data_IF_633413477749
#
_entry.id   IF_633413477749
#
_cell.length_a   1.000
_cell.length_b   1.000
_cell.length_c   1.000
_cell.angle_alpha   90.00
_cell.angle_beta   90.00
_cell.angle_gamma   90.00
#
_symmetry.space_group_name_H-M   'P 1'
#
loop_
_entity.id
_entity.type
_entity.pdbx_description
1 polymer ?
#
# COMPACT_ATOMS: atom_id res chain seq x y z
N UNK A 1 -7.30 5.89 23.64
CA UNK A 1 -6.46 5.09 22.49
C UNK A 1 -7.19 3.89 21.99
N UNK A 2 -7.84 4.03 21.24
CA UNK A 2 -8.39 2.54 20.86
C UNK A 2 -7.52 1.97 20.15
N UNK A 3 -7.10 0.75 20.53
CA UNK A 3 -5.62 -0.16 20.02
C UNK A 3 -6.58 -0.06 18.97
N UNK A 4 -6.27 -0.41 17.72
CA UNK A 4 -6.40 -0.83 16.30
C UNK A 4 -5.36 -2.44 16.47
N UNK A 5 -6.52 -3.29 15.97
CA UNK A 5 -5.54 -4.80 15.79
C UNK A 5 -4.85 -4.96 14.69
N UNK A 6 -3.36 -5.71 15.09
CA UNK A 6 -2.98 -6.25 14.03
C UNK A 6 -3.27 -8.05 13.50
N UNK A 7 -3.32 -7.65 11.97
CA UNK A 7 -3.52 -9.12 11.38
C UNK A 7 -2.45 -10.08 11.78
N UNK A 8 -1.11 -9.54 11.56
CA UNK A 8 -0.21 -10.18 12.04
C UNK A 8 0.24 -10.82 13.33
N UNK A 9 -0.55 -10.17 14.53
CA UNK A 9 -0.53 -9.96 15.40
C UNK A 9 -1.66 -11.09 15.77
N UNK A 10 -2.59 -11.04 15.43
CA UNK A 10 -3.92 -11.88 15.44
C UNK A 10 -3.87 -13.45 14.64
N UNK A 11 -3.37 -13.32 13.70
CA UNK A 11 -2.68 -14.98 12.89
C UNK A 11 -1.82 -15.69 14.20
N UNK A 12 -0.66 -14.70 14.50
CA UNK A 12 0.66 -15.67 15.15
C UNK A 12 -0.27 -15.79 16.79
N UNK A 13 -1.05 -15.48 17.68
CA UNK A 13 -1.33 -15.38 18.19
C UNK A 13 -2.28 -16.54 18.18
N UNK A 14 -3.30 -16.64 17.35
CA UNK A 14 -4.06 -17.89 17.11
C UNK A 14 -3.01 -19.33 16.92
N UNK A 15 -2.30 -18.77 16.07
CA UNK A 15 -1.32 -20.04 15.53
C UNK A 15 -0.75 -20.31 17.06
N UNK A 16 -0.24 -19.69 17.94
CA UNK A 16 0.69 -20.22 19.14
C UNK A 16 -0.69 -20.72 19.84
N UNK A 17 -1.53 -20.47 20.11
CA UNK A 17 -2.38 -21.09 21.11
C UNK A 17 -3.18 -22.06 20.76
N UNK A 18 -2.88 -22.07 19.14
CA UNK A 18 -3.49 -23.73 18.90
C UNK A 18 -2.12 -24.66 18.97
N UNK A 19 -1.11 -24.43 18.80
CA UNK A 19 0.15 -25.10 19.01
C UNK A 19 0.18 -25.72 20.39
N UNK A 20 0.47 -24.74 21.20
CA UNK A 20 0.74 -24.63 22.36
C UNK A 20 -0.28 -25.96 23.26
N UNK A 21 -1.70 -25.59 23.05
CA UNK A 21 -2.80 -26.38 23.08
C UNK A 21 -3.02 -27.76 22.78
N UNK A 22 -2.15 -27.97 21.11
CA UNK A 22 -2.19 -29.28 20.52
C UNK A 22 -1.07 -30.28 21.42
N UNK A 23 0.30 -29.29 21.28
CA UNK A 23 1.16 -30.43 22.27
C UNK A 23 1.13 -30.49 23.83
N UNK A 24 0.32 -30.07 24.18
CA UNK A 24 -0.26 -30.37 25.75
C UNK A 24 -1.22 -31.10 25.83
N UNK A 25 -2.46 -31.32 24.74
CA UNK A 25 -2.94 -32.06 24.71
C UNK A 25 -2.54 -33.51 24.64
N UNK A 26 -1.35 -33.62 23.40
CA UNK A 26 -1.01 -34.48 22.91
C UNK A 26 0.11 -35.24 24.26
N UNK A 27 0.68 -34.53 25.08
CA UNK A 27 1.73 -34.98 25.72
C UNK A 27 0.89 -35.58 27.06
N UNK A 28 0.23 -34.61 27.71
CA UNK A 28 -0.58 -35.48 28.62
C UNK A 28 -1.24 -36.59 28.74
N UNK A 29 -2.15 -36.61 27.20
CA UNK A 29 -2.81 -37.95 26.40
C UNK A 29 -1.76 -39.25 26.11
N UNK A 30 -0.28 -39.02 25.76
CA UNK A 30 0.68 -39.90 25.47
C UNK A 30 1.34 -40.60 26.98
N UNK A 31 1.04 -39.60 27.63
CA UNK A 31 1.57 -39.73 29.39
C UNK A 31 0.68 -40.53 30.25
N UNK A 32 -0.66 -40.56 29.66
CA UNK A 32 -2.13 -41.31 30.31
C UNK A 32 -1.67 -42.93 29.80
N UNK A 33 -1.63 -42.57 28.31
CA UNK A 33 -1.76 -44.39 27.68
C UNK A 33 -0.53 -44.88 28.14
N UNK A 34 0.77 -44.28 28.49
CA UNK A 34 2.02 -44.77 28.55
C UNK A 34 1.85 -45.53 29.71
N UNK A 35 1.20 -45.24 30.95
CA UNK A 35 1.03 -45.59 32.28
C UNK A 35 -0.03 -46.78 32.17
N UNK A 36 -1.18 -45.94 31.50
CA UNK A 36 -2.17 -47.65 31.34
C UNK A 36 -1.80 -48.67 30.40
N UNK A 37 -1.11 -48.79 29.55
CA UNK A 37 -0.13 -49.22 29.29
C UNK A 37 0.83 -50.26 29.68
N UNK A 38 1.77 -49.59 30.48
CA UNK A 38 2.18 -50.59 31.54
C UNK A 38 1.61 -51.35 32.49
N UNK A 39 0.71 -50.57 33.26
CA UNK A 39 -0.36 -51.27 34.43
C UNK A 39 -0.79 -52.43 33.85
N UNK A 40 -1.42 -52.60 32.25
CA UNK A 40 -1.74 -53.91 31.86
C UNK A 40 -0.94 -54.76 31.89
N UNK A 41 -0.14 -54.45 30.77
CA UNK A 41 1.35 -55.09 30.72
C UNK A 41 1.78 -56.05 32.28
N UNK A 42 1.74 -55.26 32.91
CA UNK A 42 2.48 -55.90 34.70
C UNK A 42 1.41 -56.69 34.75
N UNK A 43 0.17 -56.08 35.06
CA UNK A 43 -1.78 -57.28 35.26
C UNK A 43 -0.88 -58.94 34.40
N UNK A 44 -0.89 -58.71 33.61
CA UNK A 44 -0.27 -59.60 32.59
C UNK A 44 0.82 -60.79 32.45
N UNK A 45 1.49 -60.33 33.16
CA UNK A 45 3.15 -60.96 33.57
C UNK A 45 2.67 -61.20 34.82
N UNK A 46 1.99 -60.69 35.77
CA UNK A 46 2.37 -60.80 37.37
C UNK A 46 1.23 -62.70 37.21
N UNK A 47 0.19 -62.26 36.25
CA UNK A 47 -1.24 -63.72 36.16
C UNK A 47 -0.50 -64.48 36.13
N UNK A 48 0.52 -64.12 34.99
CA UNK A 48 1.27 -65.73 34.66
C UNK A 48 1.86 -66.14 35.13
N UNK A 49 3.01 -65.26 35.68
CA UNK A 49 3.85 -66.01 36.65
C UNK A 49 3.31 -66.68 37.80
N UNK A 50 1.90 -65.97 38.85
CA UNK A 50 1.53 -66.62 39.70
C UNK A 50 0.82 -68.17 39.47
N UNK A 51 0.98 -68.72 38.19
CA UNK A 51 0.25 -69.85 37.69
C UNK A 51 1.40 -70.59 38.38
N UNK A 52 2.64 -70.53 37.97
CA UNK A 52 3.72 -71.14 38.62
C UNK A 52 3.36 -71.89 39.81
N UNK A 53 3.62 -73.30 40.18
CA UNK A 53 3.58 -74.12 41.52
C UNK A 53 4.67 -73.53 42.41
N UNK A 54 4.43 -73.57 43.69
CA UNK A 54 5.18 -72.83 44.71
C UNK A 54 4.85 -73.68 45.92
N UNK A 55 5.89 -73.71 46.36
CA UNK A 55 5.61 -74.49 47.78
C UNK A 55 5.59 -73.91 48.68
N UNK A 56 4.80 -74.14 49.85
CA UNK A 56 4.55 -73.32 51.12
C UNK A 56 6.08 -73.03 52.07
N UNK A 57 6.51 -72.17 52.08
CA UNK A 57 7.26 -71.31 52.47
C UNK A 57 8.62 -70.93 51.85
N UNK A 58 8.29 -71.66 50.61
CA UNK A 58 9.24 -71.41 49.46
C UNK A 58 8.74 -70.83 48.35
N UNK A 59 9.20 -69.09 48.44
CA UNK A 59 8.56 -68.99 47.10
C UNK A 59 9.08 -68.82 45.92
N UNK A 60 9.05 -68.75 44.83
CA UNK A 60 8.97 -69.06 43.64
C UNK A 60 9.99 -67.63 43.05
N UNK A 61 10.97 -67.49 42.30
CA UNK A 61 11.61 -66.04 42.16
C UNK A 61 11.95 -66.52 40.41
N UNK A 62 11.77 -65.85 39.64
CA UNK A 62 12.07 -66.02 38.22
C UNK A 62 11.97 -64.67 37.93
N UNK A 63 13.51 -63.93 37.19
CA UNK A 63 13.55 -62.34 36.92
C UNK A 63 13.35 -61.77 37.95
N UNK A 64 12.53 -60.63 37.90
CA UNK A 64 11.94 -59.70 38.28
C UNK A 64 10.60 -60.12 39.33
N UNK A 65 10.11 -61.08 38.90
CA UNK A 65 9.26 -61.85 39.72
C UNK A 65 8.99 -62.34 40.98
N UNK A 66 8.55 -62.52 42.50
CA UNK A 66 8.19 -63.56 43.31
C UNK A 66 7.27 -63.66 43.38
N UNK A 67 6.64 -64.99 43.35
CA UNK A 67 5.77 -65.56 43.75
C UNK A 67 5.46 -66.77 44.96
N UNK A 68 4.88 -66.10 46.24
CA UNK A 68 4.74 -66.75 47.47
C UNK A 68 3.15 -67.05 47.64
N UNK A 69 3.42 -68.24 48.56
CA UNK A 69 1.92 -68.55 49.16
C UNK A 69 1.41 -67.79 50.62
N UNK A 70 2.62 -67.30 50.93
CA UNK A 70 1.81 -66.33 52.23
C UNK A 70 2.98 -65.11 52.37
N UNK A 71 2.19 -64.39 52.71
CA UNK A 71 2.48 -62.95 52.75
C UNK A 71 4.07 -62.55 52.94
N UNK A 72 4.13 -62.82 54.31
CA UNK A 72 6.04 -62.82 54.84
C UNK A 72 6.69 -63.46 54.20
N UNK A 73 6.00 -64.13 53.15
CA UNK A 73 7.48 -64.88 52.22
C UNK A 73 8.07 -63.82 50.61
N UNK A 74 7.41 -62.68 50.58
CA UNK A 74 7.45 -61.66 50.05
C UNK A 74 8.54 -61.10 50.30
N UNK A 75 9.86 -60.21 49.72
CA UNK A 75 10.82 -59.93 49.49
C UNK A 75 10.36 -58.66 50.55
N UNK A 76 10.97 -58.20 51.90
CA UNK A 76 11.22 -57.18 52.68
C UNK A 76 11.11 -55.65 51.55
N UNK A 77 11.99 -55.48 50.59
CA UNK A 77 11.68 -54.01 50.12
C UNK A 77 10.04 -53.95 49.49
N UNK A 78 9.45 -54.92 49.13
CA UNK A 78 7.83 -54.61 49.08
C UNK A 78 7.07 -54.75 50.44
N UNK A 79 7.25 -55.66 51.41
CA UNK A 79 6.70 -55.18 52.81
C UNK A 79 7.08 -53.90 53.57
N UNK A 80 7.88 -53.80 53.38
CA UNK A 80 8.29 -52.46 53.72
C UNK A 80 7.61 -50.84 53.10
N UNK A 81 7.21 -51.13 51.89
CA UNK A 81 6.35 -50.39 51.30
C UNK A 81 5.13 -50.27 51.24
N UNK A 82 4.38 -51.47 51.14
CA UNK A 82 3.26 -51.86 51.44
C UNK A 82 3.00 -52.92 52.56
N UNK A 83 2.59 -52.41 52.97
CA UNK A 83 2.15 -52.93 54.67
C UNK A 83 1.37 -53.98 55.14
N UNK A 84 0.29 -53.63 54.16
CA UNK A 84 -0.65 -54.73 54.39
C UNK A 84 -0.71 -55.25 53.00
N UNK A 85 -1.42 -56.57 53.12
CA UNK A 85 -1.46 -57.55 52.23
C UNK A 85 -2.87 -57.12 51.26
N UNK A 86 -2.62 -57.17 49.97
CA UNK A 86 -4.02 -56.87 49.54
C UNK A 86 -5.03 -57.42 49.73
N UNK A 87 -6.21 -56.32 50.35
CA UNK A 87 -7.31 -57.60 50.00
C UNK A 87 -8.05 -58.33 49.17
N UNK A 88 -8.03 -57.28 47.63
CA UNK A 88 -8.98 -58.07 46.63
C UNK A 88 -8.04 -58.40 45.82
N UNK A 89 -9.02 -59.56 45.14
CA UNK A 89 -8.17 -61.00 44.45
C UNK A 89 -7.66 -60.56 42.52
N UNK A 90 -6.99 -60.81 42.58
CA UNK A 90 -6.85 -60.33 40.95
C UNK A 90 -6.85 -58.78 40.27
N UNK A 91 -6.35 -58.01 41.96
CA UNK A 91 -5.91 -56.53 41.90
C UNK A 91 -4.69 -55.96 41.63
N UNK A 92 -4.16 -55.62 40.97
CA UNK A 92 -2.45 -54.57 40.47
C UNK A 92 -2.23 -53.81 42.06
N UNK A 93 -1.82 -53.97 42.73
CA UNK A 93 -1.85 -52.84 43.67
C UNK A 93 -0.21 -52.30 43.68
N UNK A 94 -0.31 -51.12 43.65
CA UNK A 94 1.20 -50.34 43.38
C UNK A 94 1.33 -48.99 43.97
N UNK A 95 2.87 -48.93 44.39
CA UNK A 95 3.13 -47.44 44.96
C UNK A 95 4.42 -47.57 44.01
N UNK A 96 4.08 -46.16 43.94
CA UNK A 96 5.82 -45.60 42.87
C UNK A 96 6.27 -44.32 44.31
N UNK A 97 7.59 -44.74 44.06
CA UNK A 97 8.62 -44.43 45.02
C UNK A 97 9.58 -42.98 44.17
N UNK A 98 9.42 -42.08 44.25
CA UNK A 98 10.13 -40.95 43.79
C UNK A 98 9.79 -40.22 42.50
N UNK A 99 10.28 -39.29 41.84
CA UNK A 99 10.26 -38.80 40.60
C UNK A 99 9.24 -37.93 41.11
N UNK A 100 8.92 -36.55 40.44
CA UNK A 100 8.13 -35.27 39.66
C UNK A 100 7.32 -35.54 38.37
N UNK A 101 6.94 -34.68 38.25
CA UNK A 101 5.83 -34.30 37.00
C UNK A 101 6.97 -34.07 35.51
N UNK A 102 8.40 -33.70 35.85
CA UNK A 102 9.55 -33.75 34.84
C UNK A 102 10.64 -34.39 35.07
N UNK A 103 10.66 -35.91 36.02
CA UNK A 103 11.63 -36.58 36.61
C UNK A 103 11.09 -38.01 36.93
N UNK A 104 11.16 -39.25 35.86
CA UNK A 104 10.94 -40.54 36.10
C UNK A 104 11.33 -40.87 37.07
N UNK A 105 10.38 -41.99 38.27
CA UNK A 105 10.69 -42.33 39.14
C UNK A 105 11.40 -43.49 39.48
N UNK A 106 12.03 -43.20 40.32
CA UNK A 106 13.52 -43.94 41.20
C UNK A 106 12.73 -45.90 40.90
N UNK A 107 11.56 -45.59 42.06
CA UNK A 107 11.32 -47.17 41.98
C UNK A 107 9.78 -47.26 41.93
N UNK A 108 9.19 -48.53 41.48
CA UNK A 108 7.43 -49.02 41.17
C UNK A 108 7.57 -50.25 42.08
N UNK A 109 7.15 -50.29 43.22
CA UNK A 109 6.84 -51.85 44.05
C UNK A 109 5.05 -52.40 43.12
N UNK A 110 5.17 -53.12 42.59
CA UNK A 110 3.50 -54.17 42.43
C UNK A 110 3.62 -55.40 43.26
N UNK A 111 2.63 -55.60 43.69
CA UNK A 111 1.36 -56.68 44.26
C UNK A 111 0.23 -57.07 43.82
N UNK A 112 0.03 -58.40 43.49
CA UNK A 112 -0.95 -58.73 43.22
C UNK A 112 -1.32 -59.85 44.02
N UNK A 113 -2.59 -60.25 44.72
CA UNK A 113 -2.92 -61.54 45.27
C UNK A 113 -3.54 -62.07 44.52
N UNK A 114 -3.65 -63.14 44.21
CA UNK A 114 -4.45 -63.91 43.23
C UNK A 114 -4.60 -65.32 43.75
N UNK A 115 -6.19 -65.92 43.24
CA UNK A 115 -6.46 -67.36 43.66
C UNK A 115 -5.96 -68.30 42.22
N UNK A 116 -5.41 -69.56 42.67
CA UNK A 116 -4.95 -70.58 41.75
C UNK A 116 -5.25 -71.67 41.99
N UNK A 117 -6.21 -72.68 41.53
CA UNK A 117 -6.97 -73.88 41.91
C UNK A 117 -8.20 -73.08 43.53
N UNK A 118 -7.81 -73.87 44.50
CA UNK A 118 -7.93 -73.59 45.78
C UNK A 118 -7.00 -72.74 46.39
N UNK A 119 -5.47 -72.37 46.26
CA UNK A 119 -4.65 -72.09 46.79
C UNK A 119 -4.32 -70.34 46.63
N UNK A 120 -4.08 -69.61 47.45
CA UNK A 120 -4.04 -68.06 47.32
C UNK A 120 -2.38 -67.75 46.95
N UNK A 121 -1.78 -67.11 46.22
CA UNK A 121 -0.83 -66.58 45.81
C UNK A 121 -0.81 -65.47 45.82
N UNK A 122 0.58 -64.54 46.24
CA UNK A 122 1.15 -63.67 46.59
C UNK A 122 2.08 -63.47 45.04
N UNK A 123 1.83 -62.63 44.14
CA UNK A 123 2.74 -62.31 43.43
C UNK A 123 3.08 -60.25 43.62
N UNK A 124 4.95 -60.63 43.53
CA UNK A 124 5.31 -59.11 43.64
C UNK A 124 6.12 -59.28 42.93
N UNK A 125 6.63 -57.63 42.14
CA UNK A 125 7.84 -57.44 41.29
C UNK A 125 7.97 -55.70 41.58
N UNK A 126 9.78 -55.54 41.97
CA UNK A 126 9.92 -54.12 42.17
C UNK A 126 10.61 -53.66 40.54
N UNK A 127 10.28 -52.62 40.29
CA UNK A 127 10.99 -51.79 39.22
C UNK A 127 12.21 -51.23 39.80
N UNK A 128 13.27 -50.70 39.28
CA UNK A 128 13.97 -49.91 39.52
C UNK A 128 14.38 -49.21 38.55
N UNK A 129 15.16 -47.77 38.49
CA UNK A 129 15.91 -47.31 37.15
C UNK A 129 16.99 -48.12 36.44
N UNK A 130 17.54 -49.32 36.67
CA UNK A 130 18.14 -49.90 36.04
C UNK A 130 17.40 -51.71 35.50
N UNK A 131 16.41 -52.09 35.72
CA UNK A 131 16.04 -53.00 35.59
C UNK A 131 15.84 -52.71 34.12
N UNK A 132 15.78 -53.60 33.08
CA UNK A 132 16.20 -53.65 31.61
C UNK A 132 14.74 -54.57 31.17
N UNK A 133 14.23 -54.17 30.13
CA UNK A 133 12.52 -55.18 29.64
C UNK A 133 11.83 -55.88 30.44
N UNK A 134 10.51 -55.51 30.33
CA UNK A 134 10.05 -56.23 29.04
C UNK A 134 8.40 -55.90 28.93
N UNK A 135 7.93 -55.36 27.75
CA UNK A 135 6.69 -55.48 27.49
C UNK A 135 5.98 -55.84 25.94
N UNK A 136 5.45 -56.97 26.31
CA UNK A 136 4.17 -57.45 25.17
C UNK A 136 3.28 -57.32 25.89
N UNK A 137 1.96 -56.49 25.49
CA UNK A 137 0.69 -56.71 25.90
C UNK A 137 -0.34 -56.56 24.33
N UNK A 138 -1.17 -57.51 24.65
CA UNK A 138 -2.53 -57.97 24.08
C UNK A 138 -3.34 -56.93 25.24
N UNK A 139 -3.78 -56.20 24.57
CA UNK A 139 -4.90 -55.24 25.65
C UNK A 139 -6.23 -55.07 24.02
N UNK A 140 -7.48 -54.25 24.66
CA UNK A 140 -7.97 -53.89 23.84
C UNK A 140 -7.78 -52.92 23.21
N UNK A 141 -7.86 -52.51 21.71
CA UNK A 141 -7.13 -51.31 21.13
C UNK A 141 -7.37 -50.07 21.48
N UNK A 142 -6.21 -49.54 22.43
CA UNK A 142 -6.20 -48.17 22.43
C UNK A 142 -5.90 -47.27 21.45
N UNK A 143 -5.81 -47.83 20.13
CA UNK A 143 -6.14 -46.98 18.90
C UNK A 143 -7.58 -46.31 18.80
N UNK A 144 -8.32 -46.85 19.01
CA UNK A 144 -9.58 -46.12 19.17
C UNK A 144 -9.69 -45.11 20.19
N UNK A 145 -9.37 -44.68 21.30
CA UNK A 145 -9.26 -43.39 22.27
C UNK A 145 -8.45 -42.65 21.75
N UNK A 146 -7.09 -43.37 20.89
CA UNK A 146 -6.16 -42.24 20.27
C UNK A 146 -6.61 -41.92 18.88
N UNK A 147 -7.43 -42.41 18.28
CA UNK A 147 -8.25 -42.01 17.38
C UNK A 147 -9.28 -40.79 17.47
N UNK A 148 -10.19 -41.01 18.17
CA UNK A 148 -10.86 -40.02 18.98
C UNK A 148 -10.33 -38.94 19.26
N UNK A 149 -9.96 -38.65 20.53
CA UNK A 149 -8.39 -37.67 20.48
C UNK A 149 -8.21 -37.12 19.29
N UNK A 150 -7.49 -37.80 18.78
CA UNK A 150 -7.10 -37.10 17.20
C UNK A 150 -8.04 -36.57 16.37
N UNK A 151 -9.23 -37.22 16.17
CA UNK A 151 -10.64 -36.69 15.32
C UNK A 151 -10.63 -35.02 16.27
N UNK A 152 -11.13 -35.17 17.64
CA UNK A 152 -11.12 -33.86 18.00
C UNK A 152 -10.35 -32.92 17.99
N UNK A 153 -8.48 -33.35 17.54
CA UNK A 153 -7.94 -32.17 17.62
C UNK A 153 -8.06 -31.48 16.26
N UNK A 154 -8.36 -32.79 15.36
CA UNK A 154 -8.33 -31.89 13.47
C UNK A 154 -9.45 -31.54 13.75
N UNK A 155 -11.09 -31.40 14.29
CA UNK A 155 -12.12 -30.90 14.29
C UNK A 155 -11.61 -29.33 15.02
N UNK A 156 -10.92 -29.08 16.46
CA UNK A 156 -10.45 -28.00 16.80
C UNK A 156 -9.63 -27.61 15.93
N UNK A 157 -8.97 -27.83 15.57
CA UNK A 157 -7.56 -26.87 14.78
C UNK A 157 -8.74 -26.66 13.31
N UNK A 158 -9.51 -27.33 13.08
CA UNK A 158 -10.43 -26.88 11.43
C UNK A 158 -11.17 -25.77 11.91
N UNK A 159 -11.80 -25.53 13.75
CA UNK A 159 -12.89 -24.23 13.71
C UNK A 159 -11.81 -23.16 13.89
N UNK A 160 -10.63 -23.37 14.03
CA UNK A 160 -9.47 -22.14 14.97
C UNK A 160 -9.27 -21.84 13.18
N UNK A 161 -9.12 -22.50 12.07
CA UNK A 161 -8.75 -22.15 10.64
C UNK A 161 -9.91 -21.38 10.25
N UNK A 162 -11.18 -21.64 10.17
CA UNK A 162 -12.26 -21.50 9.66
C UNK A 162 -12.50 -20.26 10.19
N UNK A 163 -12.43 -20.25 11.62
CA UNK A 163 -12.39 -18.54 12.67
C UNK A 163 -11.17 -17.37 12.23
N UNK A 164 -10.44 -18.09 12.07
CA UNK A 164 -9.37 -17.13 11.01
C UNK A 164 -9.62 -16.75 10.01
N UNK A 165 -9.89 -17.95 8.92
CA UNK A 165 -10.23 -17.62 7.70
C UNK A 165 -11.39 -16.43 7.58
N UNK A 166 -12.45 -16.56 8.38
CA UNK A 166 -13.28 -15.96 8.19
C UNK A 166 -13.13 -14.25 9.27
N UNK A 167 -12.32 -14.16 9.92
CA UNK A 167 -11.86 -12.92 10.18
C UNK A 167 -10.74 -11.91 9.92
N UNK A 168 -9.83 -12.61 8.94
CA UNK A 168 -9.08 -12.06 7.71
C UNK A 168 -9.82 -11.82 6.22
N UNK A 169 -10.52 -13.07 5.91
CA UNK A 169 -11.00 -12.62 4.77
C UNK A 169 -11.91 -11.95 4.28
N UNK A 170 -12.90 -11.44 5.34
CA UNK A 170 -14.11 -11.09 5.29
C UNK A 170 -13.56 -9.47 4.93
N UNK A 171 -12.90 -9.25 6.43
CA UNK A 171 -12.44 -7.36 5.83
C UNK A 171 -11.09 -6.78 4.77
N UNK A 172 -10.70 -8.35 3.97
CA UNK A 172 -9.84 -8.19 2.97
C UNK A 172 -10.91 -8.07 1.63
N UNK A 173 -11.95 -8.87 1.78
CA UNK A 173 -12.96 -8.67 0.88
C UNK A 173 -13.36 -7.73 0.76
N UNK A 174 -13.89 -7.07 2.44
CA UNK A 174 -14.48 -5.73 2.17
C UNK A 174 -13.20 -4.57 1.31
N UNK A 175 -12.31 -4.81 1.91
CA UNK A 175 -11.46 -3.75 1.30
C UNK A 175 -11.29 -3.88 -0.44
N UNK A 176 -11.20 -5.32 -0.90
CA UNK A 176 -11.02 -5.38 -2.75
C UNK A 176 -12.47 -5.28 -2.91
N UNK A 177 -13.61 -5.03 -2.11
CA UNK A 177 -14.91 -4.86 -2.56
C UNK A 177 -15.16 -3.34 -2.81
N UNK A 178 -14.68 -2.46 -1.69
CA UNK A 178 -14.72 -1.20 -1.88
C UNK A 178 -13.97 -0.46 -3.07
N UNK A 179 -12.42 -1.24 -3.23
CA UNK A 179 -11.46 -0.28 -4.42
C UNK A 179 -11.98 -0.89 -5.27
N UNK A 180 -12.85 -1.67 -5.60
CA UNK A 180 -13.40 -2.03 -7.10
C UNK A 180 -14.35 -1.26 -7.19
N UNK A 181 -15.28 -0.23 -6.33
CA UNK A 181 -16.35 0.28 -6.03
C UNK A 181 -15.99 1.75 -6.42
N UNK A 182 -14.96 2.01 -6.37
CA UNK A 182 -14.11 3.44 -6.09
C UNK A 182 -15.02 4.37 -7.75
N UNK A 183 -14.87 5.13 -7.72
CA UNK A 183 -15.67 5.96 -8.44
C UNK A 183 -14.73 7.81 -8.04
N UNK A 184 -15.58 8.60 -8.91
CA UNK A 184 -15.07 10.21 -8.61
C UNK A 184 -15.88 10.48 -7.32
N UNK A 185 -17.03 10.00 -7.31
CA UNK A 185 -17.99 10.43 -5.78
C UNK A 185 -17.24 9.83 -4.51
N UNK A 186 -17.28 8.60 -5.05
CA UNK A 186 -16.78 7.90 -3.57
C UNK A 186 -15.34 8.27 -3.09
N UNK A 187 -14.71 8.68 -3.70
CA UNK A 187 -13.36 9.20 -3.57
C UNK A 187 -12.85 10.46 -2.49
N UNK A 188 -14.46 11.34 -2.76
CA UNK A 188 -14.73 12.42 -1.88
C UNK A 188 -15.33 11.82 -0.13
N UNK A 189 -16.14 10.78 -0.34
CA UNK A 189 -16.42 10.17 1.14
C UNK A 189 -15.20 9.74 2.01
N UNK A 190 -15.34 9.88 3.41
CA UNK A 190 -14.96 9.14 4.11
C UNK A 190 -14.81 7.87 4.21
N UNK A 191 -13.39 7.26 4.23
CA UNK A 191 -12.93 5.82 3.62
C UNK A 191 -13.34 4.94 5.07
N UNK A 192 -14.01 3.62 4.73
CA UNK A 192 -14.63 2.69 5.72
C UNK A 192 -13.62 2.11 6.63
N UNK A 193 -13.81 2.14 8.00
CA UNK A 193 -13.15 1.44 8.59
C UNK A 193 -13.07 -0.16 8.77
N UNK A 194 -11.63 -0.55 8.13
CA UNK A 194 -11.20 -1.66 7.90
C UNK A 194 -10.77 -2.90 8.83
N UNK A 195 -11.34 -1.88 10.15
CA UNK A 195 -10.75 -3.10 11.37
C UNK A 195 -9.33 -3.30 11.55
N UNK A 196 -8.35 -3.20 10.64
CA UNK A 196 -6.62 -3.82 11.02
C UNK A 196 -6.12 -2.23 10.32
N UNK A 197 -4.90 -1.84 10.97
CA UNK A 197 -4.38 -0.70 10.84
C UNK A 197 -3.84 -0.75 8.92
N UNK A 198 -3.47 -2.36 8.62
CA UNK A 198 -2.33 -2.51 7.95
C UNK A 198 -3.56 -2.27 6.12
N UNK A 199 -4.73 -2.56 6.60
CA UNK A 199 -5.52 -2.65 5.69
C UNK A 199 -6.40 -1.50 5.53
N UNK A 200 -6.36 -0.56 6.52
CA UNK A 200 -6.85 0.98 6.56
C UNK A 200 -5.48 2.12 5.79
N UNK A 201 -4.03 1.26 6.11
CA UNK A 201 -3.35 2.08 5.22
C UNK A 201 -3.09 1.51 3.95
N UNK A 202 -3.32 0.64 3.51
CA UNK A 202 -3.71 0.12 2.29
C UNK A 202 -4.82 0.80 1.72
N UNK A 203 -6.25 1.01 2.36
CA UNK A 203 -7.17 1.59 1.43
C UNK A 203 -6.87 3.38 1.63
N UNK A 204 -5.80 4.04 1.98
CA UNK A 204 -5.41 5.61 2.39
C UNK A 204 -4.67 5.58 0.85
N UNK A 205 -3.64 4.41 1.03
CA UNK A 205 -2.41 4.44 -0.24
C UNK A 205 -3.55 4.29 -1.85
N UNK A 206 -4.93 3.40 -1.77
CA UNK A 206 -5.29 3.47 -2.86
C UNK A 206 -6.28 4.52 -2.97
N UNK A 207 -6.67 5.42 -1.92
CA UNK A 207 -7.38 5.94 -2.29
C UNK A 207 -6.65 7.53 -2.72
N UNK A 208 -5.33 8.17 -2.35
CA UNK A 208 -4.70 9.03 -2.66
C UNK A 208 -4.03 8.56 -3.89
N UNK A 209 -3.06 7.82 -4.25
CA UNK A 209 -3.44 7.43 -5.87
C UNK A 209 -4.12 6.94 -7.17
N UNK A 210 -5.71 7.06 -6.77
CA UNK A 210 -6.49 7.31 -7.66
C UNK A 210 -7.11 8.72 -7.60
N UNK A 211 -6.92 9.39 -6.47
CA UNK A 211 -7.49 10.85 -6.12
C UNK A 211 -6.27 11.66 -7.03
N UNK A 212 -4.87 11.68 -7.26
CA UNK A 212 -4.14 12.00 -7.84
C UNK A 212 -4.15 11.49 -9.43
N UNK A 213 -4.27 10.40 -9.80
CA UNK A 213 -4.68 10.16 -10.91
C UNK A 213 -5.93 11.23 -12.08
N UNK A 214 -6.97 11.28 -10.68
CA UNK A 214 -8.09 11.83 -11.18
C UNK A 214 -7.90 13.24 -11.05
N UNK A 215 -7.22 13.88 -10.56
CA UNK A 215 -6.80 15.67 -10.47
C UNK A 215 -5.91 15.07 -12.00
N UNK A 216 -4.66 14.51 -12.25
CA UNK A 216 -4.35 14.81 -13.30
C UNK A 216 -5.15 14.45 -14.65
N UNK A 217 -5.81 13.78 -14.46
CA UNK A 217 -6.74 13.36 -15.59
C UNK A 217 -7.71 14.83 -15.85
N UNK A 218 -8.00 15.19 -15.06
CA UNK A 218 -9.04 16.18 -15.48
C UNK A 218 -8.17 18.21 -15.21
N UNK A 219 -6.91 17.72 -15.16
CA UNK A 219 -5.98 18.68 -15.66
C UNK A 219 -5.75 18.50 -17.29
N UNK A 220 -5.63 17.48 -17.48
CA UNK A 220 -5.11 17.02 -19.23
C UNK A 220 -6.55 17.61 -19.47
N UNK A 221 -7.76 16.93 -19.09
CA UNK A 221 -9.06 17.61 -20.07
C UNK A 221 -9.13 18.84 -20.03
N UNK A 222 -9.07 19.66 -19.51
CA UNK A 222 -9.29 21.24 -19.08
C UNK A 222 -7.91 21.76 -19.75
N UNK A 223 -6.81 20.79 -20.22
CA UNK A 223 -6.32 21.18 -21.20
C UNK A 223 -5.86 20.98 -22.43
N UNK A 224 -6.49 20.24 -22.61
CA UNK A 224 -6.95 19.78 -24.15
C UNK A 224 -8.54 20.68 -24.47
N UNK A 225 -9.40 20.97 -23.46
CA UNK A 225 -10.30 21.67 -23.61
C UNK A 225 -9.94 23.42 -24.32
N UNK A 226 -9.10 23.62 -23.89
CA UNK A 226 -8.58 24.97 -23.51
C UNK A 226 -7.73 24.81 -25.37
N UNK A 227 -6.66 24.38 -25.18
CA UNK A 227 -5.97 23.88 -26.51
C UNK A 227 -7.16 23.77 -27.91
N UNK A 228 -7.88 23.23 -27.64
CA UNK A 228 -9.37 23.17 -28.71
C UNK A 228 -9.77 24.47 -29.41
N UNK A 229 -10.07 25.26 -27.92
CA UNK A 229 -10.65 26.45 -28.41
C UNK A 229 -9.96 27.41 -29.03
N UNK A 230 -8.93 27.83 -28.34
CA UNK A 230 -7.67 28.31 -28.80
C UNK A 230 -7.17 28.46 -30.33
N UNK A 231 -7.22 27.18 -30.95
CA UNK A 231 -7.23 26.81 -32.00
C UNK A 231 -8.26 27.11 -32.95
N UNK A 232 -9.68 26.72 -32.58
CA UNK A 232 -10.39 27.20 -33.03
C UNK A 232 -10.80 28.55 -33.86
N UNK A 233 -10.23 29.76 -33.31
CA UNK A 233 -10.88 31.26 -33.01
C UNK A 233 -9.59 31.58 -34.30
N UNK A 234 -8.29 31.47 -34.51
CA UNK A 234 -7.18 31.94 -35.35
C UNK A 234 -7.72 30.82 -36.76
N UNK A 235 -8.69 29.43 -36.98
CA UNK A 235 -8.55 28.75 -37.89
C UNK A 235 -9.99 29.64 -38.35
N UNK A 236 -11.01 30.06 -37.61
CA UNK A 236 -11.96 31.02 -38.24
C UNK A 236 -11.96 32.20 -38.74
N UNK A 237 -10.98 32.83 -38.03
CA UNK A 237 -10.10 34.24 -38.86
C UNK A 237 -9.60 33.78 -40.13
N UNK A 238 -9.07 32.93 -40.70
CA UNK A 238 -8.36 32.22 -41.69
C UNK A 238 -9.37 32.39 -42.78
N UNK A 239 -10.22 31.33 -42.07
CA UNK A 239 -11.58 31.03 -42.93
C UNK A 239 -12.22 32.02 -43.52
N UNK A 240 -12.81 32.88 -42.89
CA UNK A 240 -13.86 34.15 -42.72
C UNK A 240 -12.81 34.83 -43.93
N UNK A 241 -11.62 35.15 -43.58
CA UNK A 241 -10.79 36.14 -44.42
C UNK A 241 -10.33 35.39 -45.95
N UNK A 242 -10.44 34.18 -45.41
CA UNK A 242 -10.64 33.64 -47.19
C UNK A 242 -11.50 33.97 -48.35
N UNK A 243 -12.92 33.68 -47.46
CA UNK A 243 -13.84 33.71 -47.96
C UNK A 243 -14.33 35.34 -48.42
N UNK A 244 -14.01 35.91 -47.65
CA UNK A 244 -13.84 37.18 -47.81
C UNK A 244 -12.84 37.90 -48.79
N UNK A 245 -11.47 37.45 -49.14
CA UNK A 245 -10.42 37.66 -50.68
C UNK A 245 -10.94 37.34 -51.22
N UNK A 246 -11.69 35.88 -51.28
CA UNK A 246 -12.21 35.24 -52.56
C UNK A 246 -13.17 36.39 -53.45
N UNK A 247 -14.20 36.79 -52.56
CA UNK A 247 -15.42 37.72 -52.78
C UNK A 247 -14.56 39.11 -53.25
N UNK A 248 -13.45 39.83 -52.52
CA UNK A 248 -12.92 41.04 -52.82
C UNK A 248 -12.48 40.78 -54.66
N UNK A 249 -11.60 39.32 -54.63
CA UNK A 249 -10.87 39.45 -56.06
C UNK A 249 -12.68 39.11 -56.86
N UNK A 250 -13.64 38.61 -57.12
CA UNK A 250 -14.20 38.70 -57.76
C UNK A 250 -15.15 39.88 -57.70
N UNK A 251 -14.98 40.72 -57.12
CA UNK A 251 -15.87 41.86 -57.17
C UNK A 251 -14.46 43.15 -57.64
N UNK A 252 -13.74 42.92 -58.23
CA UNK A 252 -12.02 44.08 -58.81
C UNK A 252 -12.16 44.71 -57.37
N UNK A 253 -11.97 44.59 -56.27
CA UNK A 253 -11.82 45.22 -55.18
C UNK A 253 -9.83 45.71 -55.42
N UNK A 254 -9.93 46.79 -54.95
CA UNK A 254 -8.58 47.08 -54.84
C UNK A 254 -7.56 46.65 -54.50
N UNK A 255 -6.02 46.27 -54.83
CA UNK A 255 -5.13 45.44 -54.09
C UNK A 255 -4.81 45.93 -52.58
N UNK A 256 -4.90 47.00 -51.96
CA UNK A 256 -5.11 47.38 -51.13
C UNK A 256 -6.28 46.90 -49.82
N UNK A 257 -7.37 46.59 -50.34
CA UNK A 257 -8.45 45.67 -49.90
C UNK A 257 -7.83 44.27 -49.67
N UNK A 258 -7.55 44.33 -50.98
CA UNK A 258 -6.87 42.35 -50.36
C UNK A 258 -5.92 42.37 -49.41
N UNK A 259 -4.71 43.37 -49.53
CA UNK A 259 -3.51 42.92 -48.97
C UNK A 259 -3.77 42.86 -47.34
N UNK A 260 -4.95 44.52 -47.03
CA UNK A 260 -5.43 43.88 -45.48
C UNK A 260 -5.67 42.53 -45.15
N UNK A 261 -7.25 41.63 -46.21
CA UNK A 261 -7.13 40.61 -45.69
C UNK A 261 -6.17 39.66 -45.56
N UNK A 262 -5.53 39.32 -46.49
CA UNK A 262 -4.45 38.69 -46.46
C UNK A 262 -3.21 38.74 -44.96
N UNK A 263 -2.69 40.23 -45.03
CA UNK A 263 -2.47 40.33 -43.55
C UNK A 263 -2.86 39.62 -42.10
N UNK A 264 -4.43 40.16 -42.61
CA UNK A 264 -5.36 39.40 -41.32
C UNK A 264 -5.60 37.74 -40.98
N UNK A 265 -5.25 37.45 -42.45
CA UNK A 265 -4.45 35.22 -42.56
C UNK A 265 -3.47 35.09 -41.94
N UNK A 266 -2.67 35.81 -42.21
CA UNK A 266 -1.01 35.63 -42.26
C UNK A 266 -0.62 35.95 -40.68
N UNK A 267 -1.53 37.27 -39.80
CA UNK A 267 -1.49 37.21 -38.45
C UNK A 267 -2.16 35.93 -37.46
N UNK A 268 -2.97 35.53 -38.36
CA UNK A 268 -3.71 34.32 -37.49
C UNK A 268 -2.74 33.28 -37.63
N UNK A 269 -2.29 32.96 -38.93
CA UNK A 269 -1.26 32.02 -39.07
C UNK A 269 0.11 32.09 -38.01
N UNK A 270 -0.06 32.85 -37.72
CA UNK A 270 1.65 33.56 -36.70
C UNK A 270 0.83 33.16 -35.42
N UNK A 271 -0.07 33.81 -35.11
CA UNK A 271 -0.99 33.37 -33.78
C UNK A 271 -1.16 32.04 -33.43
N UNK A 272 -1.63 30.42 -34.58
CA UNK A 272 -1.25 29.14 -34.49
C UNK A 272 -0.41 29.14 -34.03
N UNK A 273 1.03 29.18 -34.53
CA UNK A 273 2.48 28.47 -34.52
C UNK A 273 2.39 28.79 -33.29
N UNK A 274 2.78 30.04 -32.66
CA UNK A 274 2.73 31.04 -31.24
C UNK A 274 2.21 29.20 -30.08
N UNK A 275 0.81 29.29 -30.52
CA UNK A 275 -0.06 28.40 -29.70
C UNK A 275 0.58 27.19 -29.80
N UNK A 276 0.93 26.52 -30.60
CA UNK A 276 1.52 25.27 -31.03
C UNK A 276 2.72 25.21 -30.11
N UNK A 277 3.39 25.92 -30.47
CA UNK A 277 5.22 25.91 -29.88
C UNK A 277 4.71 26.11 -28.10
N UNK A 278 3.98 26.92 -28.16
CA UNK A 278 3.54 26.89 -26.75
C UNK A 278 2.97 25.55 -25.86
N UNK A 279 2.05 25.21 -26.44
CA UNK A 279 1.47 23.55 -26.41
C UNK A 279 2.35 22.40 -26.05
N UNK A 280 3.31 22.30 -27.42
CA UNK A 280 4.10 21.31 -27.54
C UNK A 280 5.10 21.93 -26.44
N UNK A 281 5.55 22.68 -25.88
CA UNK A 281 7.03 23.06 -24.97
C UNK A 281 6.03 22.50 -23.19
N UNK A 282 4.92 22.77 -23.17
CA UNK A 282 4.13 22.34 -21.56
C UNK A 282 4.01 21.16 -21.80
N UNK A 283 3.59 20.38 -23.07
CA UNK A 283 3.56 18.94 -22.48
C UNK A 283 5.01 18.08 -22.76
N UNK A 284 5.80 18.80 -23.29
CA UNK A 284 7.44 18.51 -23.03
C UNK A 284 8.23 18.25 -22.31
N UNK A 285 8.20 19.32 -21.49
CA UNK A 285 8.90 19.50 -19.85
C UNK A 285 8.19 19.70 -18.82
N UNK A 286 6.64 19.09 -18.89
CA UNK A 286 5.57 18.65 -17.88
C UNK A 286 6.37 18.07 -16.37
N UNK A 287 7.31 17.00 -16.60
CA UNK A 287 8.32 16.63 -15.76
C UNK A 287 9.89 16.43 -15.08
N UNK A 288 10.20 17.53 -16.41
CA UNK A 288 12.16 17.82 -16.20
C UNK A 288 12.33 19.10 -15.97
N UNK A 289 13.30 19.03 -15.43
CA UNK A 289 13.94 20.16 -14.83
C UNK A 289 14.62 20.84 -16.46
N UNK A 290 14.36 21.97 -16.73
CA UNK A 290 14.98 22.84 -17.45
C UNK A 290 16.09 23.24 -17.87
N UNK A 291 17.09 23.10 -18.83
CA UNK A 291 18.33 23.50 -18.81
C UNK A 291 18.49 24.75 -18.04
N UNK A 292 19.33 25.76 -17.28
CA UNK A 292 19.08 26.51 -17.12
C UNK A 292 20.34 26.94 -17.48
N UNK A 293 20.12 28.41 -18.22
CA UNK A 293 21.46 28.91 -19.18
C UNK A 293 22.05 30.50 -18.43
N UNK A 294 23.03 30.91 -19.19
CA UNK A 294 22.91 32.20 -18.94
C UNK A 294 22.65 33.34 -19.81
N UNK A 295 21.46 33.67 -19.17
CA UNK A 295 20.59 34.76 -20.07
C UNK A 295 21.00 36.17 -19.90
N UNK A 296 21.10 36.94 -20.82
CA UNK A 296 21.26 38.41 -20.77
C UNK A 296 19.64 38.65 -20.98
N UNK A 297 18.58 39.40 -19.95
CA UNK A 297 17.26 39.68 -20.26
C UNK A 297 17.16 41.05 -20.90
N UNK A 298 17.70 42.01 -21.08
CA UNK A 298 17.99 43.12 -21.94
C UNK A 298 18.27 43.16 -22.99
N UNK A 299 19.26 41.96 -23.44
CA UNK A 299 19.84 41.35 -24.80
C UNK A 299 18.24 40.92 -25.61
N UNK A 300 17.88 39.75 -25.03
CA UNK A 300 16.84 38.83 -25.21
C UNK A 300 15.60 39.88 -25.83
N UNK A 301 15.00 40.64 -24.90
CA UNK A 301 13.92 41.77 -25.19
C UNK A 301 14.37 42.52 -26.08
N UNK A 302 15.33 43.39 -26.25
CA UNK A 302 15.92 43.62 -27.46
C UNK A 302 15.40 43.38 -28.64
N UNK A 303 16.08 42.29 -28.87
CA UNK A 303 16.17 41.32 -30.01
C UNK A 303 14.79 40.80 -30.05
N UNK A 304 13.99 40.70 -29.37
CA UNK A 304 12.68 40.07 -29.46
C UNK A 304 11.59 41.53 -29.88
N UNK A 305 11.87 42.77 -29.57
CA UNK A 305 11.13 44.12 -29.95
C UNK A 305 11.76 44.42 -31.35
N UNK A 306 12.87 44.16 -31.93
CA UNK A 306 13.57 43.54 -32.88
C UNK A 306 12.70 42.90 -34.18
N UNK A 307 12.65 41.85 -33.89
CA UNK A 307 11.58 40.38 -34.88
C UNK A 307 10.20 40.90 -34.88
N UNK A 308 9.54 42.09 -33.59
CA UNK A 308 8.49 42.43 -34.09
C UNK A 308 8.19 43.66 -33.79
N UNK A 309 9.34 44.05 -34.70
CA UNK A 309 8.65 45.80 -35.18
C UNK A 309 8.31 45.71 -35.91
N UNK A 310 7.68 44.87 -36.96
CA UNK A 310 6.28 45.20 -37.99
C UNK A 310 5.14 45.61 -37.60
N UNK A 311 4.90 44.46 -36.30
CA UNK A 311 3.69 45.30 -36.03
C UNK A 311 3.41 46.79 -35.38
N UNK A 312 4.63 47.59 -35.63
CA UNK A 312 4.53 48.98 -35.18
C UNK A 312 4.64 49.92 -36.65
N UNK A 313 5.03 49.42 -37.62
CA UNK A 313 4.60 49.40 -38.62
C UNK A 313 3.76 50.06 -39.14
N UNK A 314 3.44 51.89 -39.40
CA UNK A 314 1.91 52.38 -39.56
C UNK A 314 1.31 53.01 -38.83
N UNK A 315 1.70 52.56 -37.64
CA UNK A 315 1.00 52.92 -36.18
C UNK A 315 1.72 54.01 -35.90
N UNK A 316 1.17 55.32 -34.56
CA UNK A 316 1.94 55.84 -34.00
C UNK A 316 1.97 55.86 -32.43
N UNK A 317 2.91 54.97 -32.41
CA UNK A 317 3.29 54.33 -30.94
C UNK A 317 5.17 54.97 -30.94
N UNK A 318 4.55 54.94 -29.69
CA UNK A 318 5.77 55.84 -28.19
C UNK A 318 6.45 54.20 -28.25
N UNK A 319 7.73 53.65 -28.72
CA UNK A 319 8.34 52.87 -27.85
C UNK A 319 9.28 52.69 -26.78
N UNK A 320 9.63 53.00 -25.52
CA UNK A 320 10.79 52.76 -24.69
C UNK A 320 10.81 52.14 -24.21
N UNK A 321 12.35 51.29 -24.55
CA UNK A 321 12.58 50.48 -23.69
C UNK A 321 13.95 50.69 -22.73
N UNK A 322 13.94 50.45 -21.45
CA UNK A 322 14.21 50.43 -20.60
C UNK A 322 15.09 49.16 -20.25
N UNK A 323 16.06 48.49 -20.17
CA UNK A 323 16.65 47.66 -19.95
C UNK A 323 18.19 47.35 -19.08
N UNK A 324 18.60 46.44 -18.68
CA UNK A 324 19.91 46.64 -18.06
C UNK A 324 20.71 45.12 -18.87
N UNK A 325 22.58 45.01 -18.51
CA UNK A 325 22.69 44.02 -18.70
C UNK A 325 23.20 43.06 -17.91
N UNK A 326 21.97 42.84 -17.45
CA UNK A 326 22.46 41.55 -16.05
C UNK A 326 21.88 40.28 -16.79
N UNK A 327 22.97 39.41 -16.33
CA UNK A 327 22.97 37.98 -16.55
C UNK A 327 22.37 36.69 -15.51
N UNK A 328 21.62 36.27 -15.57
CA UNK A 328 20.97 35.18 -14.41
C UNK A 328 20.78 34.17 -15.77
N UNK A 329 20.89 33.01 -14.50
CA UNK A 329 20.55 31.29 -14.72
C UNK A 329 19.25 31.47 -15.07
N UNK A 330 18.20 31.16 -16.28
CA UNK A 330 17.40 31.23 -16.39
C UNK A 330 17.01 30.20 -17.84
N UNK A 331 15.62 29.52 -17.80
CA UNK A 331 15.32 28.62 -18.60
C UNK A 331 15.06 29.42 -20.13
N UNK A 332 16.17 29.57 -21.38
CA UNK A 332 16.33 30.34 -22.49
C UNK A 332 15.13 30.76 -23.17
N UNK A 333 14.54 29.21 -23.41
CA UNK A 333 13.68 28.72 -24.09
C UNK A 333 11.96 29.46 -23.55
N UNK A 334 12.30 28.90 -22.71
CA UNK A 334 10.68 29.45 -21.54
C UNK A 334 10.52 31.16 -21.71
N UNK A 335 11.87 31.52 -21.08
CA UNK A 335 11.83 32.97 -21.24
C UNK A 335 11.40 33.73 -22.86
N UNK A 336 11.82 33.18 -23.39
CA UNK A 336 11.53 33.26 -25.26
C UNK A 336 10.46 33.76 -25.42
N UNK A 337 9.62 32.40 -25.12
CA UNK A 337 8.53 32.09 -25.47
C UNK A 337 7.36 32.93 -24.85
N UNK A 338 7.67 33.13 -23.35
CA UNK A 338 6.80 34.42 -22.26
C UNK A 338 6.83 35.54 -22.55
N UNK A 339 8.16 36.30 -22.81
CA UNK A 339 8.63 37.30 -23.44
C UNK A 339 7.97 37.50 -24.97
N UNK A 340 8.19 36.75 -26.06
CA UNK A 340 7.72 36.89 -27.35
C UNK A 340 5.71 36.92 -27.07
N UNK A 341 5.53 36.37 -26.68
CA UNK A 341 3.84 36.33 -26.13
C UNK A 341 3.15 37.84 -25.44
N UNK A 342 3.71 38.50 -24.42
CA UNK A 342 3.78 39.57 -23.21
C UNK A 342 3.83 40.81 -24.22
N UNK A 343 5.26 40.76 -25.38
CA UNK A 343 5.71 41.93 -25.95
C UNK A 343 4.92 41.69 -27.33
N UNK A 344 5.07 40.76 -28.21
CA UNK A 344 3.47 40.69 -28.75
C UNK A 344 2.13 41.36 -28.64
N UNK A 345 1.68 40.81 -27.80
CA UNK A 345 0.49 41.78 -27.25
C UNK A 345 0.76 42.86 -27.15
N UNK A 346 1.71 43.78 -25.97
CA UNK A 346 1.49 45.02 -26.06
C UNK A 346 1.72 46.07 -27.67
N UNK A 347 2.42 45.51 -28.21
CA UNK A 347 2.49 45.95 -30.02
C UNK A 347 1.25 45.90 -30.72
N UNK A 348 0.91 44.58 -30.47
CA UNK A 348 -0.51 44.01 -31.41
C UNK A 348 -1.94 45.15 -30.81
N UNK A 349 -1.79 45.19 -29.64
CA UNK A 349 -3.09 45.60 -29.29
C UNK A 349 -3.01 47.43 -29.19
N UNK A 350 -1.73 48.00 -29.44
CA UNK A 350 -2.08 49.03 -28.97
C UNK A 350 -1.50 49.92 -30.37
N UNK A 351 -2.50 50.79 -31.25
CA UNK A 351 -3.07 51.40 -32.40
C UNK A 351 -2.67 53.22 -32.21
N UNK A 352 -2.32 53.41 -31.23
CA UNK A 352 -1.95 54.78 -31.06
C UNK A 352 -1.73 55.23 -29.20
N UNK A 353 -0.68 55.53 -28.98
CA UNK A 353 0.05 56.00 -27.59
C UNK A 353 1.89 55.43 -27.41
N UNK A 354 1.61 54.97 -26.08
CA UNK A 354 2.85 54.60 -25.93
C UNK A 354 2.82 52.88 -25.34
N UNK A 355 4.48 52.27 -25.80
CA UNK A 355 4.88 51.39 -24.93
C UNK A 355 5.69 51.23 -24.60
N UNK A 356 6.21 50.91 -23.13
CA UNK A 356 7.20 51.09 -22.10
C UNK A 356 7.56 49.97 -21.73
N UNK A 357 8.43 49.28 -22.59
CA UNK A 357 9.09 47.76 -21.62
C UNK A 357 9.79 48.18 -20.46
N UNK A 358 10.74 47.86 -19.49
CA UNK A 358 11.14 48.32 -18.39
C UNK A 358 11.83 46.94 -17.59
N UNK A 359 12.74 46.08 -18.40
CA UNK A 359 13.30 45.05 -17.11
C UNK A 359 14.53 45.91 -16.32
N UNK A 360 14.66 45.51 -14.98
CA UNK A 360 15.18 45.22 -13.77
C UNK A 360 15.76 44.23 -13.37
N UNK A 361 17.14 43.47 -13.33
CA UNK A 361 17.40 42.30 -12.93
C UNK A 361 16.85 41.47 -13.60
N UNK A 362 15.92 40.29 -12.93
CA UNK A 362 14.84 39.53 -12.82
C UNK A 362 13.30 39.96 -13.69
N UNK A 363 13.17 41.05 -13.28
CA UNK A 363 11.75 41.39 -13.73
C UNK A 363 10.96 42.31 -14.34
N UNK A 364 10.70 42.14 -15.32
CA UNK A 364 10.67 42.65 -16.62
C UNK A 364 8.75 43.50 -16.41
N UNK A 365 8.64 44.75 -16.84
CA UNK A 365 7.62 45.04 -17.02
C UNK A 365 7.09 45.28 -18.25
N UNK A 366 5.81 45.86 -18.76
CA UNK A 366 5.56 46.12 -19.78
C UNK A 366 4.42 46.51 -19.48
N UNK A 367 4.47 47.83 -20.32
CA UNK A 367 3.10 48.92 -19.91
C UNK A 367 2.48 49.57 -21.36
N UNK A 368 1.11 49.31 -21.98
CA UNK A 368 0.54 50.14 -23.09
C UNK A 368 -0.15 50.81 -22.71
N UNK A 369 -0.50 51.75 -23.01
CA UNK A 369 -0.87 53.53 -22.57
C UNK A 369 -1.28 53.26 -24.19
N UNK A 370 -2.74 53.59 -24.58
CA UNK A 370 -3.63 54.43 -25.28
C UNK A 370 -3.99 55.38 -25.55
N UNK A 371 -3.74 56.74 -26.50
CA UNK A 371 -4.33 57.84 -26.32
C UNK A 371 -6.02 58.14 -26.77
N UNK A 372 -6.69 56.94 -27.52
CA UNK A 372 -8.08 57.36 -27.69
C UNK A 372 -8.95 56.88 -26.66
N UNK A 373 -9.03 56.17 -25.32
CA UNK A 373 -9.67 55.99 -24.25
C UNK A 373 -10.25 54.41 -25.28
N UNK A 374 -10.39 54.18 -26.11
CA UNK A 374 -11.13 53.40 -26.89
C UNK A 374 -10.64 51.90 -26.80
N UNK A 375 -10.87 50.77 -25.68
CA UNK A 375 -10.57 49.41 -25.93
C UNK A 375 -11.77 49.18 -27.17
N UNK A 376 -10.79 48.83 -28.41
CA UNK A 376 -11.28 47.66 -29.33
C UNK A 376 -10.64 46.26 -28.52
N UNK A 377 -11.52 46.24 -27.47
CA UNK A 377 -11.47 44.93 -26.98
C UNK A 377 -11.93 43.39 -27.45
N UNK A 378 -12.83 43.57 -28.99
CA UNK A 378 -13.40 42.82 -29.70
C UNK A 378 -12.51 41.87 -30.81
N UNK A 379 -11.73 42.44 -31.21
CA UNK A 379 -11.36 42.19 -32.98
C UNK A 379 -11.06 40.90 -32.86
N UNK A 380 -9.93 40.55 -32.59
CA UNK A 380 -8.49 39.83 -32.85
C UNK A 380 -7.84 39.03 -31.23
N UNK A 381 -8.58 38.82 -30.41
CA UNK A 381 -7.55 38.29 -29.25
C UNK A 381 -8.50 37.99 -27.97
N UNK A 382 -8.88 36.79 -28.07
CA UNK A 382 -10.18 36.37 -26.77
C UNK A 382 -9.28 36.40 -25.61
N UNK A 383 -8.25 37.09 -25.34
CA UNK A 383 -7.21 37.22 -23.68
C UNK A 383 -6.51 35.84 -23.33
N UNK A 384 -7.33 34.91 -24.13
CA UNK A 384 -6.57 33.20 -24.28
C UNK A 384 -5.06 33.07 -24.46
N UNK A 385 -4.14 34.02 -25.06
CA UNK A 385 -3.24 33.54 -24.81
C UNK A 385 -2.21 34.00 -24.02
N UNK A 386 -2.65 35.08 -23.16
CA UNK A 386 -2.37 35.42 -22.10
C UNK A 386 -2.62 34.16 -20.53
N UNK A 387 -3.71 33.62 -20.75
CA UNK A 387 -4.03 32.85 -19.80
C UNK A 387 -3.47 31.37 -20.20
N UNK A 388 -2.76 31.12 -20.88
CA UNK A 388 -2.08 30.00 -21.37
C UNK A 388 -0.67 30.32 -21.03
N UNK A 389 0.19 31.96 -21.37
CA UNK A 389 1.28 32.74 -20.47
C UNK A 389 1.36 32.18 -18.96
N UNK A 390 0.42 32.83 -18.38
CA UNK A 390 0.20 32.70 -16.71
C UNK A 390 -0.17 31.38 -16.50
N UNK A 391 -0.42 30.38 -16.88
CA UNK A 391 -0.26 28.84 -16.53
C UNK A 391 1.16 28.71 -16.72
N UNK A 392 1.48 28.87 -17.77
CA UNK A 392 3.06 28.75 -18.29
C UNK A 392 3.88 29.20 -17.04
N UNK A 393 3.86 30.80 -16.64
CA UNK A 393 4.36 31.41 -15.69
C UNK A 393 4.28 30.94 -14.43
N UNK A 394 2.98 30.39 -14.18
CA UNK A 394 2.52 29.94 -12.68
C UNK A 394 3.22 28.30 -12.52
N UNK A 395 3.39 27.69 -13.73
CA UNK A 395 4.17 26.32 -13.58
C UNK A 395 5.33 26.25 -12.57
N UNK A 396 6.54 27.35 -13.04
CA UNK A 396 7.27 27.90 -12.80
C UNK A 396 7.53 28.62 -11.54
N UNK A 397 6.41 28.60 -11.07
CA UNK A 397 6.64 29.40 -9.54
C UNK A 397 7.00 31.14 -9.84
N UNK A 398 7.03 31.59 -10.96
CA UNK A 398 7.30 33.19 -11.45
C UNK A 398 6.10 33.89 -10.85
N UNK A 399 6.24 35.25 -10.54
CA UNK A 399 5.21 36.05 -10.26
C UNK A 399 4.86 36.73 -11.30
N UNK A 400 3.57 36.90 -11.14
CA UNK A 400 2.79 37.82 -12.62
C UNK A 400 1.78 38.24 -11.94
N UNK A 401 1.31 39.37 -12.77
CA UNK A 401 0.59 40.39 -12.56
C UNK A 401 0.12 40.84 -13.48
N UNK A 402 -1.14 41.39 -14.07
CA UNK A 402 -2.15 41.57 -15.16
C UNK A 402 -2.47 42.50 -14.55
N UNK A 403 -2.35 44.07 -14.83
CA UNK A 403 -3.12 45.35 -14.08
C UNK A 403 -4.25 46.12 -15.11
N UNK A 404 -5.21 46.58 -15.02
CA UNK A 404 -5.62 47.01 -15.99
C UNK A 404 -5.75 48.20 -15.29
N UNK A 405 -5.35 49.83 -16.64
CA UNK A 405 -4.92 50.85 -15.91
C UNK A 405 -5.65 51.72 -16.86
N UNK A 406 -5.97 52.99 -16.57
CA UNK A 406 -7.44 53.83 -17.13
C UNK A 406 -7.04 54.10 -18.41
N UNK A 407 -5.72 53.83 -19.19
CA UNK A 407 -5.27 54.12 -19.77
C UNK A 407 -4.73 52.69 -20.92
N UNK A 408 -5.08 51.75 -20.56
CA UNK A 408 -4.93 50.71 -21.04
C UNK A 408 -3.89 49.62 -19.90
N UNK A 409 -2.82 48.44 -19.84
CA UNK A 409 -2.76 47.68 -19.34
C UNK A 409 -1.04 47.58 -18.95
N UNK A 410 -1.09 47.46 -17.62
CA UNK A 410 0.42 46.64 -16.89
C UNK A 410 0.26 45.26 -16.56
N UNK A 411 1.48 44.75 -17.43
CA UNK A 411 1.84 43.69 -16.88
C UNK A 411 2.88 43.29 -16.56
N UNK A 412 3.39 42.89 -15.68
CA UNK A 412 4.79 42.65 -14.33
C UNK A 412 5.14 40.96 -14.51
N UNK A 413 5.79 40.39 -14.41
CA UNK A 413 7.12 39.33 -14.21
C UNK A 413 8.18 39.20 -13.78
N UNK A 414 7.93 38.50 -12.87
CA UNK A 414 9.36 38.45 -11.91
C UNK A 414 9.84 36.63 -12.69
N UNK A 415 11.44 36.47 -13.10
CA UNK A 415 11.78 35.26 -13.31
C UNK A 415 12.70 34.81 -12.45
N UNK A 416 13.00 35.43 -11.52
CA UNK A 416 13.57 35.07 -9.98
C UNK A 416 12.79 33.67 -8.85
N UNK A 417 13.10 32.75 -8.82
CA UNK A 417 12.86 31.98 -8.30
C UNK A 417 13.73 31.05 -7.86
#
# INVERSE_FOLDING_TARGET
MKIIPSIRLYILLAMLITGISTILILSILSLHYFISGMDSSMRVAMYAQGQQQVTDGKPYQFEVFTVASRWQDLPESVKQIMVEPPSELNVLNKKIVGGNFITPPDAGYFVMKMKVGDEIRFVSTVFDRNSHSMFKGDGPPYFLVILLTGLLGILAFAVVLILVMRRVTVPVERLKNWAKGLNTQQLEQPMPDFHYSELNILGNIIKTSLRSVQDSLAREQQFLSYASHELRTPIAVIRTNTELLQKLISKGASAEKQAQVVHRIERAGLTMTDLTETLLWLTRHEDQSLPMEEVNLGQLIRQLVQELSYLTKGKDIELSIETDDSIHQLPITLCRIVLNNLIRNALQHTIEGRVIIKQSTTSVSMINESDSGHHHSEELGFGLGLELTTRLINHYDWDYQNIETNSGRKVTINFSR
#
